data_IF_513866327909
#
_entry.id   IF_513866327909
#
_cell.length_a   1.000
_cell.length_b   1.000
_cell.length_c   1.000
_cell.angle_alpha   90.00
_cell.angle_beta   90.00
_cell.angle_gamma   90.00
#
_symmetry.space_group_name_H-M   'P 1'
#
loop_
_entity.id
_entity.type
_entity.pdbx_description
1 polymer ?
#
# COMPACT_ATOMS: atom_id res chain seq x y z
N UNK A 1 22.79 -32.40 54.81
CA UNK A 1 22.40 -31.66 55.31
C UNK A 1 22.97 -30.42 54.99
N UNK A 2 23.07 -29.92 53.61
CA UNK A 2 23.61 -28.46 53.08
C UNK A 2 22.88 -27.76 53.00
N UNK A 3 21.72 -27.69 52.66
CA UNK A 3 20.42 -26.87 52.41
C UNK A 3 20.46 -25.63 53.32
N UNK A 4 21.25 -25.49 54.29
CA UNK A 4 20.53 -24.22 55.30
C UNK A 4 21.59 -23.31 55.08
N UNK A 5 22.37 -23.08 53.91
CA UNK A 5 24.26 -22.19 54.48
C UNK A 5 23.76 -20.71 54.14
N UNK A 6 22.93 -20.35 53.46
CA UNK A 6 23.29 -19.11 52.16
C UNK A 6 21.91 -18.24 51.90
N UNK A 7 21.34 -17.82 53.21
CA UNK A 7 19.98 -17.08 53.63
C UNK A 7 20.17 -15.58 52.61
N UNK A 8 21.34 -15.11 52.11
CA UNK A 8 21.65 -14.10 51.33
C UNK A 8 21.22 -14.28 50.21
N UNK A 9 21.59 -15.73 49.89
CA UNK A 9 21.14 -16.24 48.01
C UNK A 9 19.49 -16.28 48.04
N UNK A 10 19.01 -16.96 48.90
CA UNK A 10 17.85 -16.94 48.99
C UNK A 10 16.97 -15.93 48.79
N UNK A 11 17.57 -15.12 49.88
CA UNK A 11 16.94 -13.77 49.42
C UNK A 11 17.03 -12.72 48.56
N UNK A 12 18.36 -13.18 48.03
CA UNK A 12 18.35 -12.24 46.58
C UNK A 12 17.56 -12.94 45.35
N UNK A 13 17.81 -14.19 45.31
CA UNK A 13 16.53 -14.94 44.45
C UNK A 13 15.47 -14.57 44.58
N UNK A 14 14.39 -14.25 45.62
CA UNK A 14 13.07 -13.68 46.07
C UNK A 14 13.05 -12.10 45.74
N UNK A 15 13.98 -11.96 46.05
CA UNK A 15 14.07 -10.12 45.40
C UNK A 15 14.19 -9.50 44.38
N UNK A 16 15.05 -10.36 43.40
CA UNK A 16 15.19 -10.37 42.19
C UNK A 16 13.80 -10.95 41.47
N UNK A 17 13.17 -11.86 41.72
CA UNK A 17 11.86 -12.75 41.37
C UNK A 17 10.66 -11.53 41.77
N UNK A 18 10.18 -11.05 43.08
CA UNK A 18 9.61 -9.62 42.90
C UNK A 18 9.94 -8.69 41.90
N UNK A 19 11.14 -8.16 42.03
CA UNK A 19 11.61 -7.21 41.27
C UNK A 19 10.76 -7.01 39.42
N UNK A 20 11.44 -8.40 38.91
CA UNK A 20 10.59 -8.54 37.63
C UNK A 20 9.50 -9.10 37.34
N UNK A 21 8.87 -9.80 38.39
CA UNK A 21 7.23 -9.45 38.47
C UNK A 21 6.83 -7.86 38.76
N UNK A 22 7.40 -7.02 39.03
CA UNK A 22 6.68 -5.66 39.25
C UNK A 22 7.08 -4.94 37.85
N UNK A 23 8.61 -5.11 37.58
CA UNK A 23 8.95 -5.00 36.49
C UNK A 23 7.86 -5.07 35.06
N UNK A 24 7.48 -6.42 34.91
CA UNK A 24 6.82 -6.68 33.83
C UNK A 24 5.32 -6.52 34.11
N UNK A 25 5.15 -6.13 34.98
CA UNK A 25 3.35 -5.19 35.34
C UNK A 25 3.65 -3.54 35.15
N UNK A 26 5.02 -3.04 35.36
CA UNK A 26 5.10 -1.50 34.90
C UNK A 26 4.85 -1.48 33.49
N UNK A 27 5.64 -2.66 32.93
CA UNK A 27 5.67 -2.38 31.72
C UNK A 27 4.79 -2.24 30.76
N UNK A 28 3.27 -3.25 31.34
CA UNK A 28 2.73 -3.91 30.62
C UNK A 28 1.47 -2.56 30.48
N UNK A 29 1.68 -2.02 31.80
CA UNK A 29 0.96 -0.98 32.06
C UNK A 29 1.53 0.52 31.03
N UNK A 30 2.62 0.61 30.56
CA UNK A 30 3.29 1.41 29.90
C UNK A 30 2.85 0.86 28.31
N UNK A 31 2.71 -0.52 28.24
CA UNK A 31 2.24 -0.48 26.45
C UNK A 31 1.18 0.12 26.57
N UNK A 32 0.19 0.01 27.65
CA UNK A 32 -1.35 -0.04 27.60
C UNK A 32 -1.79 1.88 27.45
N UNK A 33 -0.85 2.48 27.70
CA UNK A 33 -0.57 3.87 28.21
C UNK A 33 -0.09 4.57 26.21
N UNK A 34 0.95 3.60 26.01
CA UNK A 34 1.18 4.30 24.85
C UNK A 34 0.21 3.96 23.76
N UNK A 35 -0.58 2.56 23.67
CA UNK A 35 -1.46 1.77 23.00
C UNK A 35 -2.73 3.22 23.27
N UNK A 36 -2.82 3.82 23.76
CA UNK A 36 -4.02 4.50 24.15
C UNK A 36 -3.61 5.65 23.67
N UNK A 37 -2.05 6.77 24.03
CA UNK A 37 -1.57 7.87 23.23
C UNK A 37 -1.35 7.97 21.83
N UNK A 38 -1.50 6.50 20.79
CA UNK A 38 -1.26 6.12 19.65
C UNK A 38 -2.67 6.87 19.21
N UNK A 39 -2.87 7.88 19.00
CA UNK A 39 -3.94 8.66 18.25
C UNK A 39 -4.86 7.63 18.06
N UNK A 40 -6.36 7.89 18.33
CA UNK A 40 -7.26 7.50 17.75
C UNK A 40 -7.56 8.46 16.28
N UNK A 41 -6.99 8.40 15.03
CA UNK A 41 -7.12 9.00 14.13
C UNK A 41 -8.83 9.30 13.76
N UNK A 42 -9.04 10.31 14.15
CA UNK A 42 -10.68 10.55 14.14
C UNK A 42 -10.87 9.95 12.81
N UNK A 43 -11.49 8.85 12.51
CA UNK A 43 -12.04 8.20 11.40
C UNK A 43 -13.25 9.21 10.96
N UNK A 44 -12.65 10.14 9.99
CA UNK A 44 -13.39 11.00 9.22
C UNK A 44 -14.25 9.99 8.61
N UNK A 45 -15.59 10.82 8.36
CA UNK A 45 -16.03 9.87 7.43
C UNK A 45 -15.60 9.56 5.95
N UNK A 46 -15.47 8.20 5.24
CA UNK A 46 -14.70 7.86 4.05
C UNK A 46 -15.14 8.92 3.47
N UNK A 47 -14.37 9.79 2.35
CA UNK A 47 -15.05 10.56 1.29
C UNK A 47 -15.41 10.03 0.29
N UNK A 48 -16.90 9.91 0.02
CA UNK A 48 -17.70 9.35 -1.38
C UNK A 48 -16.35 8.60 -2.52
N UNK A 49 -16.13 8.30 -3.04
CA UNK A 49 -15.32 7.55 -4.32
C UNK A 49 -15.16 8.67 -5.36
N UNK A 50 -13.97 8.92 -5.39
CA UNK A 50 -13.63 10.03 -6.88
C UNK A 50 -14.75 9.19 -7.99
N UNK A 51 -15.41 10.56 -8.81
CA UNK A 51 -15.96 10.06 -9.91
C UNK A 51 -15.59 9.32 -10.67
N UNK A 52 -15.66 8.22 -11.72
CA UNK A 52 -14.88 7.21 -12.62
C UNK A 52 -14.69 8.39 -13.38
N UNK A 53 -13.24 8.37 -14.09
CA UNK A 53 -12.61 9.58 -15.46
C UNK A 53 -13.56 9.35 -16.54
N UNK A 54 -14.27 10.80 -16.94
CA UNK A 54 -15.27 10.19 -18.05
C UNK A 54 -14.42 9.46 -19.35
N UNK A 55 -15.07 9.35 -20.26
CA UNK A 55 -14.17 8.65 -21.71
C UNK A 55 -14.71 9.48 -22.73
N UNK A 56 -14.02 10.25 -23.83
CA UNK A 56 -14.25 10.98 -24.63
C UNK A 56 -15.15 10.46 -25.49
N UNK A 57 -16.26 11.05 -25.89
CA UNK A 57 -17.41 10.60 -26.91
C UNK A 57 -16.96 10.13 -27.95
N UNK A 58 -17.25 8.82 -28.45
CA UNK A 58 -17.71 8.55 -29.72
C UNK A 58 -16.03 6.93 -30.08
N UNK A 59 -15.75 6.96 -28.54
CA UNK A 59 -14.65 5.81 -28.17
C UNK A 59 -15.10 4.57 -28.13
N UNK A 60 -15.97 3.32 -29.26
CA UNK A 60 -15.72 2.05 -29.09
C UNK A 60 -14.12 1.43 -28.48
N UNK A 61 -14.18 0.96 -27.07
CA UNK A 61 -13.36 0.38 -26.95
C UNK A 61 -13.57 -1.40 -26.39
N UNK A 62 -13.27 -2.70 -27.32
CA UNK A 62 -12.63 -3.17 -27.26
C UNK A 62 -11.86 -3.80 -25.99
N UNK A 63 -12.21 -4.71 -24.84
CA UNK A 63 -11.51 -4.91 -23.77
C UNK A 63 -9.73 -5.43 -24.28
N UNK A 64 -10.59 -6.28 -25.34
CA UNK A 64 -9.15 -7.40 -25.45
C UNK A 64 -8.13 -6.99 -26.35
N UNK A 65 -8.47 -5.78 -26.93
CA UNK A 65 -7.73 -5.42 -28.12
C UNK A 65 -6.78 -3.14 -27.68
N UNK A 66 -6.38 -3.12 -28.37
CA UNK A 66 -5.38 -2.06 -28.18
C UNK A 66 -6.33 -0.87 -28.62
N UNK A 67 -6.46 0.13 -28.04
CA UNK A 67 -7.33 1.22 -28.59
C UNK A 67 -6.29 2.21 -29.86
N UNK A 68 -5.54 1.76 -29.85
CA UNK A 68 -4.58 2.67 -30.90
C UNK A 68 -4.29 1.89 -32.58
N UNK A 69 -3.69 0.45 -32.15
CA UNK A 69 -3.45 -0.21 -33.14
C UNK A 69 -4.54 -1.01 -33.51
N UNK A 70 -5.53 -1.57 -32.91
CA UNK A 70 -6.79 -2.15 -32.82
C UNK A 70 -6.03 -3.91 -32.91
N UNK A 71 -4.99 -4.15 -32.87
CA UNK A 71 -4.33 -5.54 -32.57
C UNK A 71 -4.59 -5.78 -30.96
N UNK A 72 -4.60 -7.23 -30.87
CA UNK A 72 -4.01 -8.39 -29.84
C UNK A 72 -2.79 -7.07 -29.20
N UNK A 73 -2.92 -6.77 -27.73
CA UNK A 73 -2.01 -6.35 -26.83
C UNK A 73 -1.13 -6.54 -26.60
N UNK A 74 0.00 -6.41 -26.87
CA UNK A 74 1.38 -6.86 -26.77
C UNK A 74 2.09 -6.09 -26.03
N UNK A 75 2.65 -6.84 -24.78
CA UNK A 75 3.17 -6.11 -23.61
C UNK A 75 2.29 -4.91 -23.12
N UNK A 76 1.25 -5.26 -22.28
CA UNK A 76 -0.12 -4.58 -22.17
C UNK A 76 0.62 -3.36 -20.72
N UNK A 77 0.51 -2.24 -21.02
CA UNK A 77 0.81 -1.32 -20.24
C UNK A 77 -0.63 -0.24 -19.67
N UNK A 78 -0.72 -0.29 -18.37
CA UNK A 78 -1.62 0.91 -17.42
C UNK A 78 -1.09 1.82 -17.99
N UNK A 79 -1.89 2.73 -18.19
CA UNK A 79 -2.08 4.60 -17.90
C UNK A 79 -2.43 4.59 -15.99
N UNK A 80 -1.46 5.75 -15.52
CA UNK A 80 -2.09 5.46 -14.34
C UNK A 80 -2.67 6.43 -13.75
N UNK A 81 -3.03 7.46 -14.75
CA UNK A 81 -3.57 8.89 -14.47
C UNK A 81 -4.90 8.25 -14.94
N UNK A 82 -5.06 7.88 -15.96
CA UNK A 82 -7.13 6.71 -16.83
C UNK A 82 -6.95 6.02 -16.46
N UNK A 83 -6.06 4.93 -16.08
CA UNK A 83 -6.49 3.37 -15.72
C UNK A 83 -6.90 3.08 -16.93
N UNK A 84 -6.20 3.00 -18.39
CA UNK A 84 -6.62 2.61 -19.36
C UNK A 84 -5.30 1.60 -19.81
N UNK A 85 -5.46 0.61 -20.35
CA UNK A 85 -4.28 -0.39 -20.69
C UNK A 85 -4.40 -0.14 -22.43
N UNK A 86 -2.90 -0.44 -22.81
CA UNK A 86 -2.66 -0.34 -24.41
C UNK A 86 -1.50 -1.01 -24.87
N UNK A 87 -1.33 -1.35 -25.99
CA UNK A 87 0.50 -1.64 -26.41
C UNK A 87 1.59 -1.03 -25.48
N UNK A 88 2.36 -1.40 -24.98
CA UNK A 88 3.84 -0.72 -24.28
C UNK A 88 4.03 0.38 -25.50
N UNK A 89 4.48 -0.13 -26.78
CA UNK A 89 4.40 0.85 -27.91
C UNK A 89 4.24 1.88 -28.37
N UNK A 90 3.07 1.53 -28.42
CA UNK A 90 1.57 2.54 -29.33
C UNK A 90 1.20 4.03 -28.27
N UNK A 91 1.12 3.05 -26.60
CA UNK A 91 1.16 4.45 -25.68
C UNK A 91 2.47 5.48 -25.93
N UNK A 92 3.41 5.17 -25.25
CA UNK A 92 4.58 5.28 -25.52
C UNK A 92 4.76 6.72 -26.15
N UNK A 93 4.90 6.11 -27.82
CA UNK A 93 4.37 7.38 -28.82
C UNK A 93 3.84 8.44 -28.52
N UNK A 94 2.51 7.71 -28.04
CA UNK A 94 1.21 8.57 -28.37
C UNK A 94 1.35 9.69 -26.95
N UNK A 95 1.74 9.02 -25.69
CA UNK A 95 2.10 10.46 -24.60
C UNK A 95 3.14 10.74 -24.64
N UNK A 96 4.52 10.64 -25.20
CA UNK A 96 5.76 11.62 -25.87
C UNK A 96 5.06 12.55 -26.58
N UNK A 97 3.94 12.48 -27.89
CA UNK A 97 4.15 13.17 -29.10
C UNK A 97 2.77 14.22 -28.16
N UNK A 98 1.74 13.64 -27.59
CA UNK A 98 0.74 14.70 -26.87
C UNK A 98 0.30 14.60 -25.93
N UNK A 99 1.27 13.83 -24.61
CA UNK A 99 0.98 14.46 -23.45
C UNK A 99 -0.24 14.13 -22.51
N UNK A 100 -0.94 12.70 -22.90
CA UNK A 100 -2.58 13.09 -22.38
C UNK A 100 -2.72 11.61 -22.71
N UNK A 101 -3.60 10.78 -22.61
CA UNK A 101 -4.30 9.89 -22.69
C UNK A 101 -5.24 9.91 -23.59
N UNK A 102 -5.40 8.73 -24.49
CA UNK A 102 -6.02 8.39 -26.20
C UNK A 102 -7.09 9.01 -25.42
N UNK A 103 -7.54 7.99 -24.90
CA UNK A 103 -8.88 7.59 -24.16
C UNK A 103 -10.06 8.79 -23.06
N UNK A 104 -9.45 9.25 -22.65
CA UNK A 104 -9.42 10.20 -21.44
C UNK A 104 -9.07 11.79 -21.83
N UNK A 105 -8.24 11.86 -22.39
CA UNK A 105 -7.50 13.24 -22.79
C UNK A 105 -6.98 13.73 -21.36
N UNK A 106 -7.16 12.77 -19.94
CA UNK A 106 -6.45 13.58 -18.78
C UNK A 106 -4.84 13.30 -19.63
N UNK A 107 -4.17 14.12 -18.73
CA UNK A 107 -2.50 14.88 -19.19
C UNK A 107 -1.75 13.70 -18.62
N UNK A 108 -0.79 12.77 -19.09
CA UNK A 108 -0.15 11.46 -19.06
C UNK A 108 0.93 11.77 -19.59
N UNK A 109 2.58 11.39 -18.83
CA UNK A 109 3.87 11.44 -19.21
C UNK A 109 4.30 10.28 -18.98
N UNK A 110 5.53 10.02 -19.95
CA UNK A 110 5.85 8.32 -19.58
C UNK A 110 6.41 8.06 -18.34
N UNK A 111 6.03 8.61 -17.33
CA UNK A 111 6.73 8.40 -15.63
C UNK A 111 4.96 7.48 -15.65
N UNK A 112 4.25 7.99 -16.06
CA UNK A 112 2.85 7.59 -15.45
C UNK A 112 2.47 6.20 -16.10
N UNK A 113 3.42 5.61 -17.29
CA UNK A 113 3.13 4.27 -17.70
C UNK A 113 3.80 3.12 -17.34
N UNK A 114 2.69 2.25 -16.87
CA UNK A 114 2.61 1.01 -15.83
C UNK A 114 3.16 -0.26 -17.08
N UNK A 115 4.25 -1.17 -17.38
CA UNK A 115 3.85 -2.33 -17.74
C UNK A 115 3.42 -3.13 -17.13
N UNK A 116 2.20 -4.21 -16.94
CA UNK A 116 1.79 -5.28 -16.67
C UNK A 116 2.86 -6.95 -17.30
N UNK A 117 2.82 -7.29 -16.02
CA UNK A 117 3.25 -8.80 -16.38
C UNK A 117 2.50 -9.33 -15.68
N UNK A 118 1.78 -10.09 -16.59
CA UNK A 118 1.06 -11.30 -16.22
C UNK A 118 1.92 -12.36 -15.75
N UNK A 119 1.27 -13.03 -14.43
CA UNK A 119 2.08 -13.89 -13.82
C UNK A 119 1.43 -14.95 -14.20
N UNK A 120 2.64 -16.04 -14.67
CA UNK A 120 2.30 -17.69 -15.29
C UNK A 120 2.07 -18.21 -14.80
#
# INVERSE_FOLDING_TARGET
>A
MEWQRQPAKLAFLQYSQLLLMLAYVAFQVLEWWYRAAGGRTKQLPIPPPPAPPEMMPGQELDPSKCSLCSGTRTNPTLVATSGHVFCYPCIAEYVAAHGRCPVTGIGASTANLRRLYEAL
#
